data_IF_761357160023
#
_entry.id   IF_761357160023
#
_cell.length_a   1.000
_cell.length_b   1.000
_cell.length_c   1.000
_cell.angle_alpha   90.00
_cell.angle_beta   90.00
_cell.angle_gamma   90.00
#
_symmetry.space_group_name_H-M   'P 1'
#
loop_
_entity.id
_entity.type
_entity.pdbx_description
1 polymer ?
#
# COMPACT_ATOMS: atom_id res chain seq x y z
N UNK A 1 -5.10 21.93 11.07
CA UNK A 1 -5.88 21.87 10.36
C UNK A 1 -6.95 20.77 10.64
N UNK A 2 -8.18 20.92 10.57
CA UNK A 2 -9.09 19.35 10.66
C UNK A 2 -9.42 18.68 9.73
N UNK A 3 -8.74 17.87 9.90
CA UNK A 3 -9.37 16.98 8.02
C UNK A 3 -10.39 16.89 7.67
N UNK A 4 -11.39 16.66 6.93
CA UNK A 4 -12.56 16.02 6.73
C UNK A 4 -12.24 14.40 6.93
N UNK A 5 -13.49 14.47 7.19
CA UNK A 5 -13.22 12.74 7.25
C UNK A 5 -13.82 11.63 5.74
N UNK A 6 -13.41 11.17 5.03
CA UNK A 6 -13.46 10.30 3.97
C UNK A 6 -15.14 9.14 4.77
N UNK A 7 -15.86 9.35 3.48
CA UNK A 7 -17.25 8.78 4.11
C UNK A 7 -16.25 7.08 3.93
N UNK A 8 -17.35 5.97 4.30
CA UNK A 8 -17.53 4.90 4.64
C UNK A 8 -16.99 4.31 3.27
N UNK A 9 -15.78 2.84 3.13
CA UNK A 9 -14.97 3.01 1.78
C UNK A 9 -14.46 4.09 1.40
N UNK A 10 -14.37 4.58 2.65
CA UNK A 10 -12.77 5.84 1.22
C UNK A 10 -11.63 5.76 1.41
N UNK A 11 -10.92 6.07 0.63
CA UNK A 11 -9.71 5.77 -0.30
C UNK A 11 -8.49 6.88 0.51
N UNK A 12 -7.80 6.90 1.66
CA UNK A 12 -6.89 8.21 1.56
C UNK A 12 -5.35 7.63 0.63
N UNK A 13 -4.71 8.88 0.10
CA UNK A 13 -3.50 8.30 -0.80
C UNK A 13 -2.97 9.72 -0.09
N UNK A 14 -1.40 9.18 0.06
CA UNK A 14 -0.36 10.01 0.72
C UNK A 14 0.71 9.58 0.05
N UNK A 15 1.95 10.77 -0.04
CA UNK A 15 3.50 10.18 -0.31
C UNK A 15 4.13 11.43 0.67
N UNK A 16 5.31 11.54 0.48
CA UNK A 16 6.77 12.06 0.75
C UNK A 16 7.10 12.44 -0.14
N UNK A 17 7.72 13.53 -0.42
CA UNK A 17 8.18 14.44 -1.55
C UNK A 17 7.00 15.03 -2.67
N UNK A 18 7.20 15.15 -3.72
CA UNK A 18 6.36 15.74 -4.71
C UNK A 18 5.78 14.88 -5.90
N UNK A 19 4.78 15.08 -6.73
CA UNK A 19 4.69 14.32 -7.60
C UNK A 19 5.37 14.36 -8.72
N UNK A 20 6.06 15.59 -9.13
CA UNK A 20 7.23 15.71 -9.99
C UNK A 20 8.54 16.11 -9.72
N UNK A 21 9.05 15.30 -8.58
CA UNK A 21 10.28 15.76 -7.41
C UNK A 21 10.09 14.30 -6.80
N UNK A 22 11.81 14.10 -6.35
CA UNK A 22 12.03 13.10 -5.61
C UNK A 22 10.92 12.80 -4.37
N UNK A 23 10.48 11.55 -4.31
CA UNK A 23 9.37 10.92 -3.56
C UNK A 23 9.14 9.40 -3.35
N UNK A 24 8.37 9.43 -2.00
CA UNK A 24 8.65 7.76 -1.82
C UNK A 24 7.16 7.34 -2.89
N UNK A 25 6.87 5.95 -2.33
CA UNK A 25 5.58 5.53 -3.36
C UNK A 25 4.62 5.92 -2.75
N UNK A 26 3.45 6.02 -3.16
CA UNK A 26 1.79 6.59 -3.17
C UNK A 26 1.43 5.59 -2.54
N UNK A 27 1.57 5.57 -0.90
CA UNK A 27 0.40 5.14 0.00
C UNK A 27 -0.63 5.08 -0.08
N UNK A 28 -1.94 3.75 0.00
CA UNK A 28 -2.71 3.91 0.18
C UNK A 28 -3.74 3.07 1.51
N UNK A 29 -4.38 3.71 2.39
CA UNK A 29 -5.08 3.30 3.54
C UNK A 29 -7.03 3.24 2.70
N UNK A 30 -7.07 2.14 2.72
CA UNK A 30 -8.99 1.69 2.20
C UNK A 30 -9.58 0.87 3.66
N UNK A 31 -10.93 2.20 3.89
CA UNK A 31 -11.88 1.34 4.42
C UNK A 31 -12.27 0.09 3.78
N UNK A 32 -13.54 -0.94 4.81
CA UNK A 32 -13.69 -1.90 4.45
C UNK A 32 -15.26 -0.91 4.30
N UNK A 33 -16.15 -1.48 3.29
CA UNK A 33 -17.72 -0.76 3.16
C UNK A 33 -18.83 -1.70 4.09
N UNK A 34 -18.57 -2.66 4.26
CA UNK A 34 -19.34 -3.72 4.85
C UNK A 34 -18.84 -4.12 5.96
N UNK A 35 -17.68 -3.62 6.60
CA UNK A 35 -16.93 -4.00 8.00
C UNK A 35 -16.06 -2.77 8.01
N UNK A 36 -15.45 -3.18 9.71
CA UNK A 36 -14.22 -2.41 10.22
C UNK A 36 -13.08 -2.97 9.47
N UNK A 37 -12.85 -3.37 8.57
CA UNK A 37 -11.35 -3.58 7.86
C UNK A 37 -10.87 -2.83 7.32
N UNK A 38 -9.32 -2.37 7.70
CA UNK A 38 -8.87 -1.85 6.93
C UNK A 38 -7.45 -2.09 6.33
N UNK A 39 -7.04 -2.15 4.66
CA UNK A 39 -6.18 -2.47 4.01
C UNK A 39 -5.65 -1.14 3.29
N UNK A 40 -4.13 -1.74 3.65
CA UNK A 40 -2.97 -0.92 3.71
C UNK A 40 -2.30 -1.41 2.48
N UNK A 41 -1.17 -0.37 1.49
CA UNK A 41 -0.42 -1.11 0.47
C UNK A 41 0.33 0.47 -0.17
N UNK A 42 1.31 0.18 -1.35
CA UNK A 42 1.58 0.75 -1.90
C UNK A 42 0.21 1.00 -2.99
N UNK A 43 -0.04 1.79 -3.48
CA UNK A 43 -1.02 2.04 -4.55
C UNK A 43 -0.99 1.26 -5.92
N UNK A 44 0.30 1.09 -6.42
CA UNK A 44 0.48 0.46 -7.43
C UNK A 44 0.47 -1.10 -7.37
N UNK A 45 0.83 -1.64 -5.95
CA UNK A 45 0.95 -3.26 -6.04
C UNK A 45 -0.39 -3.59 -4.95
N UNK A 46 -0.90 -2.47 -4.53
CA UNK A 46 -2.37 -2.87 -3.61
C UNK A 46 -3.56 -4.06 -4.30
N UNK A 47 -3.46 -4.43 -5.60
CA UNK A 47 -3.99 -5.18 -6.15
C UNK A 47 -3.24 -6.54 -6.36
N UNK A 48 -2.00 -6.73 -5.76
CA UNK A 48 -1.11 -8.06 -5.95
C UNK A 48 -1.08 -8.21 -5.00
N UNK A 49 -0.88 -7.44 -3.83
CA UNK A 49 -0.19 -7.65 -2.15
C UNK A 49 -0.88 -6.23 -1.37
N UNK A 50 -1.32 -6.58 -0.17
CA UNK A 50 -2.09 -5.74 0.80
C UNK A 50 -1.46 -6.40 2.53
N UNK A 51 -1.58 -5.12 3.44
CA UNK A 51 -1.85 -5.57 4.50
C UNK A 51 -3.40 -5.35 4.90
N UNK A 52 -3.81 -6.34 5.63
CA UNK A 52 -5.17 -6.43 5.80
C UNK A 52 -5.74 -6.34 7.25
N UNK A 53 -5.89 -5.46 8.01
CA UNK A 53 -5.99 -5.42 9.28
C UNK A 53 -7.55 -5.46 9.72
N UNK A 54 -8.07 -7.06 9.59
CA UNK A 54 -9.38 -7.41 9.63
C UNK A 54 -9.62 -6.93 11.19
N UNK A 55 -10.87 -6.43 11.55
CA UNK A 55 -11.82 -6.37 12.58
C UNK A 55 -11.66 -7.49 13.34
N UNK A 56 -11.81 -8.41 12.91
CA UNK A 56 -11.63 -9.81 13.79
C UNK A 56 -10.37 -10.04 14.47
N UNK A 57 -9.05 -8.99 14.15
CA UNK A 57 -7.61 -9.27 14.88
C UNK A 57 -7.12 -10.51 13.80
N UNK A 58 -7.21 -10.77 12.32
CA UNK A 58 -6.78 -11.53 11.92
C UNK A 58 -5.99 -10.49 10.88
N UNK A 59 -4.72 -9.99 11.88
CA UNK A 59 -4.15 -9.16 10.87
C UNK A 59 -2.57 -9.37 9.83
N UNK A 60 -2.71 -9.37 8.54
CA UNK A 60 -1.74 -9.92 8.21
C UNK A 60 -1.38 -9.00 6.27
N UNK A 61 0.14 -9.36 6.18
CA UNK A 61 0.33 -9.21 5.00
C UNK A 61 0.00 -10.38 4.05
N UNK A 62 -0.45 -10.20 2.81
CA UNK A 62 -0.86 -11.30 1.66
C UNK A 62 -1.25 -10.67 0.34
N UNK A 63 -0.91 -11.83 -0.76
CA UNK A 63 -1.34 -11.60 -1.92
C UNK A 63 -3.05 -11.69 -1.86
N UNK A 64 -3.11 -10.92 -3.31
CA UNK A 64 -4.93 -10.74 -3.24
C UNK A 64 -5.12 -12.03 -3.98
N UNK A 65 -6.58 -12.89 -4.35
CA UNK A 65 -6.67 -13.71 -5.01
C UNK A 65 -6.39 -13.53 -6.39
N UNK A 66 -6.87 -12.51 -7.23
CA UNK A 66 -6.49 -12.11 -8.51
C UNK A 66 -4.91 -12.75 -8.85
N UNK A 67 -4.32 -12.17 -8.12
CA UNK A 67 -2.38 -12.26 -7.90
C UNK A 67 -2.22 -13.60 -7.97
N UNK A 68 -2.64 -14.33 -6.85
CA UNK A 68 -2.02 -15.78 -6.98
C UNK A 68 -2.72 -16.80 -8.07
N UNK A 69 -3.94 -16.29 -8.59
CA UNK A 69 -4.40 -17.09 -9.48
C UNK A 69 -3.68 -16.77 -10.83
N UNK A 70 -2.84 -15.33 -11.06
CA UNK A 70 -2.25 -15.26 -12.66
C UNK A 70 -0.83 -15.65 -12.33
N UNK A 71 -0.17 -15.42 -11.10
CA UNK A 71 1.15 -16.21 -10.46
C UNK A 71 0.96 -16.86 -9.30
N UNK A 72 1.46 -18.17 -9.42
CA UNK A 72 1.29 -19.03 -8.09
C UNK A 72 2.78 -18.79 -7.77
N UNK A 73 2.54 -18.13 -6.16
CA UNK A 73 4.26 -17.72 -5.20
C UNK A 73 4.25 -19.02 -5.23
N UNK A 74 5.60 -19.78 -5.46
CA UNK A 74 6.68 -20.99 -5.10
C UNK A 74 7.01 -20.50 -3.65
N UNK A 75 6.82 -20.90 -2.61
CA UNK A 75 7.23 -20.51 -1.29
C UNK A 75 8.23 -21.78 -1.44
N UNK A 76 9.37 -21.30 -1.16
CA UNK A 76 10.39 -22.94 -1.06
C UNK A 76 10.64 -22.55 0.59
N UNK A 77 10.07 -23.17 1.08
CA UNK A 77 10.53 -24.19 1.85
C UNK A 77 9.55 -24.71 3.32
N UNK A 78 9.40 -25.74 3.45
CA UNK A 78 8.73 -26.91 3.85
C UNK A 78 8.65 -26.27 5.89
N UNK A 79 9.49 -25.05 6.25
CA UNK A 79 10.33 -25.38 6.96
C UNK A 79 10.79 -23.51 7.28
N UNK A 80 9.57 -22.89 6.76
CA UNK A 80 9.77 -21.21 6.76
C UNK A 80 9.23 -20.56 8.15
N UNK A 81 9.88 -19.79 8.70
CA UNK A 81 9.33 -18.80 10.05
C UNK A 81 8.26 -18.20 9.77
N UNK A 82 8.37 -18.14 8.46
CA UNK A 82 7.36 -17.03 8.25
C UNK A 82 5.43 -17.56 7.99
N UNK A 83 5.42 -18.71 7.50
CA UNK A 83 4.15 -19.41 7.44
C UNK A 83 4.27 -20.75 7.83
N UNK A 84 2.73 -21.46 7.96
CA UNK A 84 2.79 -22.69 8.55
C UNK A 84 1.80 -23.66 7.12
N UNK A 85 2.32 -24.96 6.93
CA UNK A 85 1.98 -25.48 6.19
C UNK A 85 0.28 -25.50 5.71
N UNK A 86 -0.61 -25.44 6.47
CA UNK A 86 -1.77 -25.62 6.67
C UNK A 86 -2.71 -24.11 5.99
N UNK A 87 -1.69 -23.02 6.06
CA UNK A 87 -2.28 -21.84 5.79
C UNK A 87 -2.60 -21.35 4.70
N UNK A 88 -3.59 -20.41 4.66
CA UNK A 88 -3.84 -19.91 3.20
C UNK A 88 -2.55 -19.64 2.45
N UNK A 89 -2.43 -20.18 1.08
CA UNK A 89 -1.16 -19.69 0.62
C UNK A 89 -1.06 -18.33 0.37
N UNK A 90 -2.05 -17.55 0.43
CA UNK A 90 -1.69 -15.94 -0.22
C UNK A 90 -1.39 -15.46 1.12
N UNK A 91 -1.24 -15.82 2.28
CA UNK A 91 -0.15 -14.90 3.94
C UNK A 91 1.00 -15.36 3.49
N UNK A 92 1.13 -14.25 3.38
CA UNK A 92 2.90 -14.15 3.10
C UNK A 92 3.26 -14.07 4.70
N UNK A 93 2.85 -13.49 5.67
CA UNK A 93 2.90 -13.19 7.22
C UNK A 93 1.79 -12.74 8.11
N UNK A 94 1.72 -13.35 9.54
CA UNK A 94 0.90 -12.35 10.17
C UNK A 94 1.62 -11.92 11.13
N UNK A 95 0.42 -10.55 11.18
CA UNK A 95 0.70 -9.46 11.92
C UNK A 95 0.59 -9.68 13.37
N UNK A 96 1.48 -9.24 14.47
CA UNK A 96 0.82 -8.93 15.82
C UNK A 96 -0.24 -8.24 15.81
N UNK A 97 -1.40 -8.09 16.51
CA UNK A 97 -2.37 -6.85 17.09
C UNK A 97 -1.60 -6.46 18.12
N UNK A 98 -1.40 -4.79 17.72
CA UNK A 98 -1.26 -4.10 18.88
C UNK A 98 -2.02 -3.91 20.01
N UNK A 99 -1.31 -3.53 21.54
CA UNK A 99 -2.79 -3.21 22.35
C UNK A 99 -3.50 -2.23 22.05
N UNK A 100 -4.51 -2.33 22.12
CA UNK A 100 -5.47 -0.90 22.37
C UNK A 100 -4.96 0.04 23.53
N UNK A 101 -5.41 1.28 22.99
CA UNK A 101 -4.99 2.16 23.90
C UNK A 101 -6.14 3.55 23.65
N UNK A 102 -7.03 3.77 25.24
CA UNK A 102 -8.72 4.27 25.00
C UNK A 102 -8.52 4.43 23.53
N UNK A 103 -9.32 3.48 23.52
CA UNK A 103 -10.13 3.29 22.26
C UNK A 103 -9.33 2.75 20.72
N UNK A 104 -8.01 2.89 20.52
CA UNK A 104 -7.36 3.14 19.16
C UNK A 104 -6.05 1.65 19.38
N UNK A 105 -5.59 1.33 18.43
CA UNK A 105 -4.81 0.87 17.52
C UNK A 105 -3.87 0.98 16.69
N UNK A 106 -2.49 1.49 17.17
CA UNK A 106 -1.56 1.94 16.48
C UNK A 106 -1.11 0.63 15.74
N UNK A 107 -1.78 0.43 14.46
CA UNK A 107 -1.51 -0.94 13.93
C UNK A 107 -0.44 -0.81 13.11
N UNK A 108 -0.06 -0.03 12.34
CA UNK A 108 1.13 -0.13 11.72
C UNK A 108 2.07 1.98 11.40
N UNK A 109 3.33 1.54 11.06
CA UNK A 109 3.83 2.75 10.62
C UNK A 109 5.06 2.36 9.45
N UNK A 110 4.39 3.72 8.55
CA UNK A 110 5.08 3.32 7.12
C UNK A 110 6.28 4.39 7.09
N UNK A 111 7.80 4.21 7.56
CA UNK A 111 8.87 4.78 7.50
C UNK A 111 8.88 5.34 6.21
N UNK A 112 8.95 6.75 6.27
CA UNK A 112 9.89 6.93 4.59
C UNK A 112 11.57 7.43 5.38
N UNK A 113 12.43 7.94 4.31
CA UNK A 113 13.76 7.79 4.72
C UNK A 113 14.03 8.69 3.15
N UNK A 114 15.18 9.57 3.75
CA UNK A 114 15.98 10.14 2.42
C UNK A 114 16.55 9.24 1.35
N UNK A 115 17.03 7.88 1.79
CA UNK A 115 17.80 6.84 0.65
C UNK A 115 16.28 6.32 0.68
N UNK A 116 15.33 5.88 0.81
CA UNK A 116 13.79 5.74 0.09
C UNK A 116 13.18 6.44 -0.79
N UNK A 117 13.67 7.40 -1.11
CA UNK A 117 13.34 8.38 -2.34
C UNK A 117 13.44 7.91 -3.62
N UNK A 118 12.51 7.83 -4.55
CA UNK A 118 12.34 7.76 -5.77
C UNK A 118 12.27 8.99 -6.64
N UNK A 119 13.10 9.08 -7.85
CA UNK A 119 13.15 10.07 -9.16
C UNK A 119 11.24 9.88 -9.15
N UNK A 120 10.86 10.89 -10.34
CA UNK A 120 9.48 10.92 -9.88
C UNK A 120 8.78 9.77 -11.17
N UNK A 121 8.13 9.20 -10.98
CA UNK A 121 7.78 7.85 -12.05
C UNK A 121 6.21 8.30 -12.26
N UNK A 122 5.62 7.74 -13.19
CA UNK A 122 4.63 7.52 -13.72
C UNK A 122 3.15 6.77 -13.11
N UNK A 123 2.22 7.29 -12.10
CA UNK A 123 1.08 6.72 -11.68
C UNK A 123 0.12 6.49 -12.82
N UNK A 124 -0.95 5.55 -12.82
CA UNK A 124 -2.20 6.09 -13.80
C UNK A 124 -2.94 6.66 -12.38
N UNK A 125 -3.65 8.27 -13.37
CA UNK A 125 -4.43 9.24 -12.92
C UNK A 125 -5.23 8.61 -11.86
N UNK A 126 -5.45 9.50 -10.34
CA UNK A 126 -6.74 9.02 -9.68
C UNK A 126 -7.90 9.89 -9.96
N UNK A 127 -8.70 8.95 -10.43
CA UNK A 127 -10.11 9.66 -10.18
C UNK A 127 -10.71 9.85 -8.90
N UNK A 128 -11.13 11.07 -8.46
CA UNK A 128 -12.05 11.16 -7.88
C UNK A 128 -11.44 11.91 -6.07
N UNK A 129 -10.33 11.91 -6.01
CA UNK A 129 -9.38 12.18 -5.14
C UNK A 129 -7.29 12.32 -5.39
N UNK A 130 -7.09 13.54 -4.46
CA UNK A 130 -5.89 13.54 -4.82
C UNK A 130 -4.82 12.50 -3.94
N UNK A 131 -3.84 12.77 -4.33
CA UNK A 131 -2.31 12.49 -3.55
C UNK A 131 -2.19 13.77 -2.28
N UNK A 132 -2.41 13.37 -0.91
CA UNK A 132 -1.44 14.37 0.12
C UNK A 132 -0.24 14.25 -0.03
N UNK A 133 0.46 14.99 -0.22
CA UNK A 133 1.49 15.43 -0.44
C UNK A 133 2.28 16.02 0.74
N UNK A 134 3.01 15.20 1.09
CA UNK A 134 3.81 15.87 2.76
C UNK A 134 5.34 16.32 2.16
N UNK A 135 6.24 16.90 2.94
CA UNK A 135 7.54 17.19 2.38
C UNK A 135 8.64 15.88 2.91
N UNK A 136 8.88 15.69 1.90
CA UNK A 136 10.05 14.82 2.24
C UNK A 136 10.98 15.00 3.37
N UNK A 137 11.57 13.72 4.03
CA UNK A 137 12.75 13.58 5.05
C UNK A 137 13.57 14.10 4.73
N UNK A 138 14.82 14.57 5.16
CA UNK A 138 16.20 15.00 4.52
C UNK A 138 16.96 14.66 5.58
N UNK A 139 18.48 14.42 5.25
CA UNK A 139 19.38 13.54 5.65
C UNK A 139 19.35 12.67 6.96
N UNK A 140 19.55 13.23 8.12
CA UNK A 140 18.94 11.97 9.19
C UNK A 140 17.54 11.76 10.05
N UNK A 141 16.98 12.18 8.82
CA UNK A 141 15.45 12.43 9.46
C UNK A 141 14.73 11.64 8.83
N UNK A 142 13.66 10.86 9.43
CA UNK A 142 12.51 10.14 8.95
C UNK A 142 11.27 10.54 9.30
N UNK A 143 10.71 10.23 8.03
CA UNK A 143 9.21 10.70 8.32
C UNK A 143 8.41 9.64 8.57
N UNK A 144 7.52 9.32 9.53
CA UNK A 144 6.44 8.36 9.68
C UNK A 144 4.71 8.75 9.23
N UNK A 145 4.29 7.64 8.65
CA UNK A 145 2.55 7.57 8.70
C UNK A 145 2.29 6.47 9.46
N UNK A 146 1.86 6.87 10.58
CA UNK A 146 1.08 5.99 11.94
C UNK A 146 -0.35 5.84 11.21
N UNK A 147 -0.33 4.40 10.86
CA UNK A 147 -2.13 4.24 10.87
C UNK A 147 -3.04 3.59 12.25
N UNK A 148 -3.73 4.32 12.30
CA UNK A 148 -4.63 4.01 13.62
C UNK A 148 -6.05 3.40 13.34
N UNK A 149 -6.52 2.74 14.34
CA UNK A 149 -7.81 2.33 13.87
C UNK A 149 -8.44 2.42 15.16
N UNK A 150 -9.49 2.58 14.89
CA UNK A 150 -10.73 2.71 16.37
C UNK A 150 -11.57 1.79 16.21
N UNK A 151 -12.20 1.38 18.02
CA UNK A 151 -12.91 0.44 17.95
C UNK A 151 -14.52 1.14 17.60
N UNK A 152 -15.36 -0.18 17.31
CA UNK A 152 -16.66 0.44 17.22
C UNK A 152 -17.20 1.13 18.38
N UNK A 153 -17.83 2.08 18.04
CA UNK A 153 -18.48 3.09 18.79
C UNK A 153 -17.40 3.94 19.32
N UNK A 154 -16.57 4.19 19.25
CA UNK A 154 -15.58 5.57 19.31
C UNK A 154 -16.09 6.80 18.95
N UNK A 155 -16.10 7.18 19.45
CA UNK A 155 -16.78 9.20 19.48
C UNK A 155 -15.46 9.60 18.92
N UNK A 156 -15.89 10.10 17.91
CA UNK A 156 -14.93 11.02 16.58
C UNK A 156 -14.33 12.30 17.56
N UNK A 157 -14.62 12.48 18.47
CA UNK A 157 -14.19 13.62 19.42
C UNK A 157 -13.28 13.49 20.54
N UNK A 158 -12.80 12.16 21.15
CA UNK A 158 -12.46 11.66 22.20
C UNK A 158 -10.96 11.38 22.20
N UNK A 159 -10.28 11.39 20.84
CA UNK A 159 -8.94 11.57 20.66
C UNK A 159 -8.37 12.80 19.80
N UNK A 160 -7.83 13.69 20.59
CA UNK A 160 -7.00 14.49 19.75
C UNK A 160 -5.43 13.96 19.77
N UNK A 161 -5.24 13.68 18.53
CA UNK A 161 -3.92 13.56 17.81
C UNK A 161 -3.29 14.48 17.79
N UNK A 162 -2.11 15.30 18.08
CA UNK A 162 -1.70 15.77 18.67
C UNK A 162 -0.56 16.81 17.30
N UNK A 163 -0.31 14.96 16.55
CA UNK A 163 0.31 15.27 15.22
C UNK A 163 -0.67 15.78 13.90
N UNK A 164 0.18 16.60 13.35
CA UNK A 164 -0.69 16.64 12.04
C UNK A 164 -1.31 15.17 11.74
N UNK A 165 -2.59 15.37 11.18
CA UNK A 165 -3.65 14.27 10.45
C UNK A 165 -3.56 14.33 8.80
N UNK A 166 -2.96 13.09 8.75
CA UNK A 166 -2.84 13.25 6.78
C UNK A 166 -4.32 13.07 6.27
N UNK A 167 -5.44 12.25 7.24
CA UNK A 167 -6.73 12.05 6.56
C UNK A 167 -7.60 11.15 7.90
N UNK A 168 -8.85 10.66 7.37
CA UNK A 168 -9.67 10.07 8.55
C UNK A 168 -10.26 9.59 7.79
N UNK A 169 -11.01 8.39 7.54
CA UNK A 169 -11.91 7.44 7.23
C UNK A 169 -13.06 6.92 8.06
N UNK A 170 -14.41 7.44 7.72
CA UNK A 170 -15.13 6.93 8.79
C UNK A 170 -15.32 4.94 8.61
N UNK A 171 -15.62 4.45 9.38
CA UNK A 171 -15.73 3.07 9.10
C UNK A 171 -17.32 2.93 9.55
N UNK A 172 -17.68 1.52 9.38
CA UNK A 172 -19.36 1.10 9.64
C UNK A 172 -19.53 1.10 11.26
N UNK A 173 -20.13 1.24 12.17
CA UNK A 173 -20.44 0.75 13.74
C UNK A 173 -19.81 2.53 14.14
N UNK A 174 -19.74 3.15 13.68
CA UNK A 174 -19.01 4.53 14.09
C UNK A 174 -17.31 4.27 14.89
N UNK A 175 -16.63 3.60 13.96
CA UNK A 175 -14.91 3.48 14.09
C UNK A 175 -14.49 4.41 12.97
N UNK A 176 -13.52 4.36 13.21
CA UNK A 176 -12.25 5.18 12.20
C UNK A 176 -10.61 4.83 11.82
N UNK A 177 -10.58 5.08 10.82
CA UNK A 177 -9.20 4.87 10.20
C UNK A 177 -8.11 6.09 10.31
N UNK A 178 -7.58 6.52 10.90
CA UNK A 178 -6.91 7.44 10.72
C UNK A 178 -5.44 7.38 10.34
N UNK A 179 -4.73 8.00 9.68
CA UNK A 179 -3.90 8.48 8.86
C UNK A 179 -3.03 9.73 9.61
N UNK A 180 -2.12 9.71 10.44
CA UNK A 180 -1.10 10.59 11.25
C UNK A 180 0.77 10.57 10.80
N UNK A 181 1.26 12.01 10.67
CA UNK A 181 2.46 11.73 10.21
C UNK A 181 3.42 12.56 11.34
N UNK A 182 4.59 11.84 11.52
CA UNK A 182 5.64 13.00 11.95
C UNK A 182 7.00 12.62 11.90
N UNK A 183 7.98 13.93 11.95
CA UNK A 183 9.02 14.09 11.41
C UNK A 183 10.26 13.50 12.77
N UNK A 184 11.38 12.81 12.63
CA UNK A 184 12.35 12.24 13.73
C UNK A 184 13.65 12.26 13.18
N UNK A 185 14.47 13.00 14.36
CA UNK A 185 15.84 12.39 13.17
C UNK A 185 16.26 11.03 14.11
N UNK A 186 16.47 10.42 13.12
CA UNK A 186 16.88 9.26 13.42
C UNK A 186 18.07 8.31 12.80
N UNK A 187 19.10 9.06 12.72
CA UNK A 187 20.27 8.38 12.03
C UNK A 187 20.24 6.78 11.75
N UNK A 188 20.58 6.00 12.36
CA UNK A 188 20.24 4.47 12.89
C UNK A 188 19.00 3.66 11.80
N UNK A 189 18.28 4.03 11.77
CA UNK A 189 17.38 4.07 10.98
C UNK A 189 17.48 4.19 9.45
N UNK A 190 17.92 5.45 9.27
CA UNK A 190 18.75 6.01 7.82
C UNK A 190 19.70 5.31 7.44
N UNK A 191 20.65 4.95 7.75
CA UNK A 191 21.85 4.27 7.66
C UNK A 191 20.98 2.90 7.34
N UNK A 192 20.57 2.26 8.13
CA UNK A 192 19.88 0.90 7.93
C UNK A 192 19.21 1.16 6.39
N UNK A 193 18.01 1.90 6.50
CA UNK A 193 17.49 1.76 5.55
C UNK A 193 18.71 2.01 3.82
N UNK A 194 19.60 3.19 4.23
CA UNK A 194 20.47 3.25 3.27
C UNK A 194 21.61 1.96 2.66
N UNK A 195 21.76 0.72 4.02
CA UNK A 195 22.51 0.03 3.49
C UNK A 195 21.67 -1.42 3.14
N UNK A 196 20.53 -1.31 3.79
CA UNK A 196 19.46 -2.62 2.86
C UNK A 196 19.20 -2.29 2.01
N UNK A 197 18.96 -0.85 1.20
CA UNK A 197 18.78 -0.45 -0.45
C UNK A 197 19.91 -0.86 -1.03
N UNK A 198 21.10 -0.25 -0.57
CA UNK A 198 22.20 -0.99 -1.39
C UNK A 198 22.25 -2.62 -1.07
N UNK A 199 22.36 -3.37 -1.02
CA UNK A 199 22.19 -4.32 -0.52
C UNK A 199 21.20 -5.33 -1.58
N UNK A 200 20.06 -4.58 -1.82
CA UNK A 200 18.94 -4.98 -2.79
C UNK A 200 19.38 -4.74 -4.28
N UNK A 201 19.94 -3.28 -4.44
CA UNK A 201 20.56 -2.73 -5.45
C UNK A 201 21.73 -4.03 -6.24
N UNK A 202 22.79 -4.39 -5.20
CA UNK A 202 23.66 -5.01 -5.64
C UNK A 202 23.35 -6.89 -5.64
N UNK A 203 22.22 -7.02 -5.36
CA UNK A 203 21.65 -8.25 -5.65
C UNK A 203 20.74 -8.13 -6.83
N UNK A 204 20.28 -6.85 -7.94
CA UNK A 204 20.06 -6.96 -9.14
C UNK A 204 18.70 -6.43 -8.81
N UNK A 205 17.76 -6.35 -7.62
CA UNK A 205 16.49 -5.49 -7.91
C UNK A 205 16.94 -3.83 -8.15
N UNK A 206 16.61 -3.43 -9.10
CA UNK A 206 16.68 -2.24 -9.76
C UNK A 206 14.76 -1.54 -8.97
N UNK A 207 15.06 -0.26 -9.14
CA UNK A 207 13.89 0.62 -8.99
C UNK A 207 13.29 0.26 -10.43
N UNK A 208 13.57 -0.23 -11.44
CA UNK A 208 13.22 -0.23 -12.81
C UNK A 208 12.78 -1.65 -12.99
N UNK A 209 12.45 -2.25 -12.26
CA UNK A 209 12.15 -3.96 -12.34
C UNK A 209 10.79 -4.03 -11.83
N UNK A 210 10.42 -5.01 -12.33
CA UNK A 210 9.34 -5.64 -11.71
C UNK A 210 9.07 -6.48 -10.21
N UNK A 211 10.56 -7.17 -10.39
CA UNK A 211 10.51 -8.10 -8.99
C UNK A 211 11.10 -7.30 -7.58
N UNK A 212 10.93 -5.45 -7.62
CA UNK A 212 11.33 -4.87 -6.76
C UNK A 212 10.62 -5.61 -5.17
N UNK A 213 11.32 -5.57 -4.12
CA UNK A 213 10.81 -6.54 -2.91
C UNK A 213 10.43 -5.19 -2.10
N UNK A 214 9.18 -5.63 -1.48
CA UNK A 214 8.50 -4.56 -0.11
C UNK A 214 9.07 -5.17 0.75
N UNK A 215 10.07 -4.29 1.30
CA UNK A 215 10.62 -4.55 2.65
C UNK A 215 10.01 -4.18 3.73
N UNK A 216 9.06 -5.85 4.33
CA UNK A 216 8.67 -5.22 5.91
C UNK A 216 9.79 -6.06 6.42
N UNK A 217 10.53 -4.74 7.77
CA UNK A 217 10.77 -4.94 8.90
C UNK A 217 9.96 -5.31 10.03
N UNK A 218 9.15 -6.67 10.06
CA UNK A 218 8.86 -7.27 10.79
C UNK A 218 9.31 -6.88 12.54
N UNK A 219 9.21 -5.70 13.27
CA UNK A 219 9.76 -5.51 14.41
C UNK A 219 8.38 -6.61 15.08
N UNK A 220 9.13 -7.91 15.63
CA UNK A 220 8.60 -8.54 16.80
C UNK A 220 8.11 -8.74 18.16
N UNK A 221 8.99 -7.52 18.60
CA UNK A 221 9.06 -7.54 19.80
C UNK A 221 7.64 -7.23 20.11
N UNK A 222 7.26 -7.92 20.97
CA UNK A 222 5.91 -7.63 22.14
C UNK A 222 5.32 -5.73 22.48
N UNK A 223 4.66 -5.26 21.75
CA UNK A 223 4.13 -3.94 21.60
C UNK A 223 4.15 -2.64 20.84
N UNK A 224 5.18 -2.94 20.20
CA UNK A 224 4.96 -1.71 18.63
C UNK A 224 4.61 -2.52 17.91
N UNK A 225 3.97 -1.16 17.15
CA UNK A 225 3.29 -1.34 15.55
C UNK A 225 4.54 -2.38 14.60
N UNK A 226 3.32 -2.71 13.93
CA UNK A 226 4.29 -2.93 12.12
C UNK A 226 4.86 -2.11 12.07
N UNK A 227 6.29 -2.08 11.79
CA UNK A 227 6.81 -1.18 11.01
C UNK A 227 7.47 -1.71 9.44
N UNK A 228 7.12 -0.76 8.29
CA UNK A 228 7.33 -1.05 7.39
C UNK A 228 8.10 0.34 6.66
N UNK A 229 9.53 0.10 6.06
CA UNK A 229 10.22 0.63 5.57
C UNK A 229 9.67 1.11 4.20
N UNK A 230 9.54 2.06 3.73
CA UNK A 230 9.54 2.26 2.38
C UNK A 230 10.92 2.28 1.27
N UNK A 231 11.51 1.60 0.77
CA UNK A 231 12.95 2.07 -0.16
C UNK A 231 13.02 2.69 -1.23
N UNK A 232 11.43 3.22 -1.64
CA UNK A 232 11.46 3.37 -3.14
C UNK A 232 12.16 2.14 -4.18
N UNK A 233 11.62 1.22 -4.07
CA UNK A 233 12.10 0.08 -5.27
C UNK A 233 10.64 -0.33 -5.55
N UNK A 234 10.12 0.90 -6.52
CA UNK A 234 8.08 0.13 -7.08
C UNK A 234 8.41 -0.48 -8.63
N UNK A 235 8.30 -1.32 -8.80
CA UNK A 235 8.44 -2.08 -9.87
C UNK A 235 7.54 -1.40 -10.84
N UNK A 236 6.89 -0.71 -10.75
CA UNK A 236 6.43 -0.37 -12.29
C UNK A 236 6.53 1.33 -12.69
N UNK A 237 7.80 1.49 -12.66
CA UNK A 237 8.26 2.86 -12.59
C UNK A 237 8.80 2.33 -14.07
N UNK A 238 8.73 1.03 -14.96
CA UNK A 238 9.61 0.46 -15.77
C UNK A 238 8.64 0.42 -17.01
N UNK A 239 7.38 -0.32 -16.38
CA UNK A 239 6.97 -1.15 -17.20
C UNK A 239 6.37 -0.78 -18.42
N UNK A 240 6.07 0.55 -18.98
CA UNK A 240 5.82 1.09 -20.07
C UNK A 240 6.98 1.66 -21.13
N UNK A 241 8.26 1.88 -20.53
CA UNK A 241 9.29 2.28 -21.67
C UNK A 241 9.73 1.25 -22.52
N UNK A 242 9.73 -0.06 -22.05
CA UNK A 242 10.34 -1.20 -23.03
C UNK A 242 9.73 -1.92 -24.11
N UNK A 243 7.93 -1.51 -23.71
CA UNK A 243 7.17 -1.97 -24.65
C UNK A 243 6.88 -1.17 -26.12
N UNK A 244 7.53 -0.01 -25.99
CA UNK A 244 7.40 0.86 -27.56
C UNK A 244 7.99 1.22 -28.32
N UNK A 245 9.29 0.61 -28.50
CA UNK A 245 10.38 0.57 -29.72
C UNK A 245 10.82 -1.01 -29.95
N UNK A 246 9.78 -1.63 -30.78
CA UNK A 246 9.86 -2.58 -31.83
C UNK A 246 8.13 -2.58 -32.63
N UNK A 247 7.82 -1.44 -32.82
CA UNK A 247 6.73 -1.65 -34.04
C UNK A 247 6.74 -0.86 -35.51
N UNK A 248 7.86 -1.20 -35.84
CA UNK A 248 8.10 -0.83 -37.63
C UNK A 248 8.07 -1.55 -38.50
N UNK A 249 6.40 -1.61 -39.13
CA UNK A 249 6.10 -2.13 -40.42
C UNK A 249 6.14 -3.48 -40.60
N UNK A 250 4.89 -3.69 -41.21
CA UNK A 250 4.54 -4.96 -42.06
C UNK A 250 3.37 -4.49 -42.07
N UNK A 251 2.60 -4.54 -43.85
CA UNK A 251 1.11 -4.53 -43.37
C UNK A 251 0.64 -5.93 -44.07
N UNK A 252 0.15 -6.55 -42.94
CA UNK A 252 -0.63 -7.21 -43.19
C UNK A 252 -2.18 -7.13 -43.33
N UNK A 253 -2.80 -7.30 -44.27
CA UNK A 253 -4.28 -7.80 -44.73
C UNK A 253 -4.81 -8.96 -43.75
N UNK A 254 -5.97 -8.29 -42.80
CA UNK A 254 -6.70 -9.43 -42.30
C UNK A 254 -8.17 -9.21 -42.16
N UNK A 255 -8.77 -10.26 -42.17
CA UNK A 255 -10.16 -10.09 -42.97
C UNK A 255 -11.35 -8.96 -42.11
N UNK A 256 -12.13 -8.15 -42.90
CA UNK A 256 -13.43 -7.77 -42.62
C UNK A 256 -14.73 -8.65 -42.02
N UNK A 257 -14.74 -8.68 -40.82
CA UNK A 257 -16.04 -9.32 -40.35
C UNK A 257 -17.21 -7.96 -40.54
N UNK A 258 -18.53 -8.85 -41.11
CA UNK A 258 -19.62 -8.19 -41.71
C UNK A 258 -20.03 -8.69 -40.42
N UNK A 259 -20.64 -7.58 -39.53
CA UNK A 259 -21.82 -7.81 -38.71
C UNK A 259 -22.70 -6.77 -39.08
N UNK A 260 -23.70 -7.84 -39.34
CA UNK A 260 -25.85 -7.31 -40.34
C UNK A 260 -26.34 -7.67 -38.70
N UNK A 261 -26.91 -6.58 -39.02
CA UNK A 261 -27.79 -6.53 -37.44
C UNK A 261 -29.27 -6.65 -36.93
N UNK A 262 -29.15 -7.53 -35.59
CA UNK A 262 -30.78 -7.24 -34.70
C UNK A 262 -31.84 -7.83 -35.27
N UNK A 263 -32.40 -9.04 -34.90
CA UNK A 263 -33.55 -9.42 -35.04
C UNK A 263 -34.30 -9.03 -33.64
N UNK A 264 -35.39 -8.21 -34.28
CA UNK A 264 -36.66 -8.14 -33.41
C UNK A 264 -37.29 -8.94 -32.00
N UNK A 265 -38.06 -8.38 -31.12
CA UNK A 265 -38.68 -8.83 -30.04
C UNK A 265 -40.46 -9.47 -31.32
N UNK A 266 -41.06 -10.79 -30.49
CA UNK A 266 -41.99 -10.48 -30.88
C UNK A 266 -42.91 -10.76 -29.58
N UNK A 267 -44.16 -10.07 -29.46
CA UNK A 267 -45.05 -10.45 -28.45
C UNK A 267 -46.02 -11.30 -29.35
N UNK A 268 -46.76 -12.45 -28.18
CA UNK A 268 -47.95 -12.81 -28.40
C UNK A 268 -47.94 -14.32 -28.35
N UNK A 269 -48.66 -14.76 -27.41
CA UNK A 269 -50.22 -14.81 -26.98
C UNK A 269 -50.26 -15.22 -25.22
#
# INVERSE_FOLDING_TARGET
MTATALPVGGKLRFAAGAANAMRSSTWMVVGGTNGRDVYVGMRSQLHETKISLHASGQWRLAMTNDFVQTSTPVWDQKDSDLRSADEDPRVVTRLPVPPEKDGWQHALDIVITEPGLQAPFREKPVKGSSVSWWPAPKGEFIRTFGVFISNAGAQERETTFTDPVVGVIEMPSRSYAVVVTKVFHHPELVELVRQTRTDFENAGFRQDDDLSPFLLRLNRRNNNPTTIFDLGLDPTASAEESGAADRSDGPGAGPRYDESPAGSAGLGS
#
